data_IF_792434429231
#
_entry.id   IF_792434429231
#
_cell.length_a   1.000
_cell.length_b   1.000
_cell.length_c   1.000
_cell.angle_alpha   90.00
_cell.angle_beta   90.00
_cell.angle_gamma   90.00
#
_symmetry.space_group_name_H-M   'P 1'
#
loop_
_entity.id
_entity.type
_entity.pdbx_description
1 polymer ?
#
# COMPACT_ATOMS: atom_id res chain seq x y z
N UNK A 1 -17.73 17.31 15.17
CA UNK A 1 -16.95 16.02 15.85
C UNK A 1 -15.82 15.82 14.88
N UNK A 2 -14.14 15.99 15.33
CA UNK A 2 -13.08 16.39 13.92
C UNK A 2 -13.52 14.55 13.76
N UNK A 3 -12.94 14.05 12.98
CA UNK A 3 -12.64 13.09 11.79
C UNK A 3 -12.07 11.72 13.04
N UNK A 4 -10.46 12.35 13.64
CA UNK A 4 -9.99 11.65 14.80
C UNK A 4 -11.03 10.84 15.58
N UNK A 5 -11.75 11.63 16.22
CA UNK A 5 -12.72 11.79 17.28
C UNK A 5 -13.91 9.83 16.69
N UNK A 6 -14.43 10.47 15.66
CA UNK A 6 -15.15 9.34 14.97
C UNK A 6 -14.15 7.89 14.55
N UNK A 7 -13.14 7.93 14.12
CA UNK A 7 -12.64 6.87 14.22
C UNK A 7 -12.16 6.07 15.50
N UNK A 8 -11.55 6.68 16.76
CA UNK A 8 -11.42 7.01 17.61
C UNK A 8 -12.84 6.24 18.35
N UNK A 9 -13.77 6.86 18.58
CA UNK A 9 -14.61 6.19 18.97
C UNK A 9 -15.65 4.63 18.51
N UNK A 10 -15.17 4.53 17.18
CA UNK A 10 -15.17 2.75 15.96
C UNK A 10 -14.04 2.29 16.63
N UNK A 11 -12.80 2.19 16.53
CA UNK A 11 -12.03 1.74 17.29
C UNK A 11 -11.99 1.22 18.66
N UNK A 12 -12.56 2.09 19.51
CA UNK A 12 -12.91 1.56 20.77
C UNK A 12 -13.62 0.54 20.88
N UNK A 13 -14.56 0.66 20.10
CA UNK A 13 -15.65 -0.71 20.17
C UNK A 13 -15.23 -1.90 19.92
N UNK A 14 -14.47 -2.27 19.59
CA UNK A 14 -13.28 -3.11 18.87
C UNK A 14 -12.41 -4.43 19.99
N UNK A 15 -12.38 -2.93 21.05
CA UNK A 15 -11.33 -4.06 22.42
C UNK A 15 -12.69 -4.17 23.84
N UNK A 16 -12.24 -5.40 24.15
CA UNK A 16 -13.58 -5.54 25.46
C UNK A 16 -13.65 -5.14 26.72
N UNK A 17 -14.90 -4.55 27.09
CA UNK A 17 -15.18 -3.40 28.18
C UNK A 17 -14.78 -4.19 29.40
N UNK A 18 -14.06 -4.62 29.33
CA UNK A 18 -13.50 -5.12 30.88
C UNK A 18 -12.02 -4.00 30.61
N UNK A 19 -11.32 -4.42 32.01
CA UNK A 19 -10.20 -3.86 32.11
C UNK A 19 -9.63 -3.43 31.35
N UNK A 20 -9.26 -4.71 31.02
CA UNK A 20 -7.37 -5.26 30.29
C UNK A 20 -8.13 -5.04 28.69
N UNK A 21 -9.24 -5.11 28.57
CA UNK A 21 -9.29 -4.52 27.14
C UNK A 21 -9.53 -2.81 26.93
N UNK A 22 -9.96 -2.03 28.66
CA UNK A 22 -10.19 -0.96 28.36
C UNK A 22 -8.37 -0.25 28.08
N UNK A 23 -7.51 -0.91 28.87
CA UNK A 23 -5.94 -1.01 28.78
C UNK A 23 -5.39 -1.27 27.65
N UNK A 24 -5.59 -2.15 27.26
CA UNK A 24 -5.22 -2.35 25.77
C UNK A 24 -5.55 -1.56 24.76
N UNK A 25 -6.54 -0.77 24.86
CA UNK A 25 -6.83 0.14 23.72
C UNK A 25 -6.48 1.47 24.14
N UNK A 26 -6.84 1.92 25.42
CA UNK A 26 -5.68 3.04 25.74
C UNK A 26 -4.52 2.85 25.21
N UNK A 27 -3.17 1.85 25.35
CA UNK A 27 -1.76 1.42 24.70
C UNK A 27 -1.89 1.42 23.18
N UNK A 28 -2.91 1.07 22.68
CA UNK A 28 -3.50 0.90 21.20
C UNK A 28 -3.26 2.24 20.91
N UNK A 29 -3.91 3.36 21.37
CA UNK A 29 -4.02 4.50 20.91
C UNK A 29 -2.54 5.17 21.75
N UNK A 30 -2.13 5.39 22.70
CA UNK A 30 -1.20 5.87 22.55
C UNK A 30 0.15 5.64 21.62
N UNK A 31 0.36 3.92 21.38
CA UNK A 31 1.09 3.62 20.63
C UNK A 31 0.81 4.29 19.25
N UNK A 32 0.13 4.48 18.38
CA UNK A 32 -0.52 5.13 16.74
C UNK A 32 -0.02 6.78 17.24
N UNK A 33 -0.45 7.41 18.45
CA UNK A 33 -0.06 8.88 19.03
C UNK A 33 1.35 8.93 18.68
N UNK A 34 2.37 8.24 19.46
CA UNK A 34 3.77 8.27 19.38
C UNK A 34 4.24 7.71 17.96
N UNK A 35 3.50 7.17 17.44
CA UNK A 35 4.20 6.76 15.83
C UNK A 35 3.58 8.10 14.73
N UNK A 36 2.80 8.62 15.10
CA UNK A 36 2.18 10.27 14.22
C UNK A 36 2.71 11.25 14.53
N UNK A 37 3.16 11.52 16.40
CA UNK A 37 4.17 12.73 16.28
C UNK A 37 5.51 12.21 15.69
N UNK A 38 6.23 13.54 15.06
CA UNK A 38 6.97 12.86 14.01
C UNK A 38 8.22 13.49 15.29
N UNK A 39 8.65 12.84 16.10
CA UNK A 39 10.09 13.09 17.22
C UNK A 39 10.84 12.43 17.27
N UNK A 40 10.18 10.87 17.40
CA UNK A 40 11.28 9.68 17.30
C UNK A 40 11.21 8.77 16.02
N UNK A 41 11.95 7.56 16.50
CA UNK A 41 12.01 7.06 15.07
C UNK A 41 11.34 5.52 15.82
N UNK A 42 10.33 5.31 14.86
CA UNK A 42 9.73 3.93 15.60
C UNK A 42 9.79 2.06 15.91
N UNK A 43 11.20 2.67 16.58
CA UNK A 43 11.53 1.36 17.78
C UNK A 43 10.63 1.23 18.74
N UNK A 44 10.41 -0.03 18.84
CA UNK A 44 9.21 -0.51 20.26
C UNK A 44 9.92 0.64 21.27
N UNK A 45 10.73 0.24 21.69
CA UNK A 45 11.56 1.18 23.53
C UNK A 45 11.69 2.69 22.84
N UNK A 46 11.39 3.28 21.77
CA UNK A 46 11.00 4.92 21.77
C UNK A 46 10.43 4.83 21.34
N UNK A 47 9.10 4.08 20.81
CA UNK A 47 7.60 4.26 21.34
C UNK A 47 7.49 4.41 22.85
N UNK A 48 7.47 3.47 24.13
CA UNK A 48 7.51 2.96 24.95
C UNK A 48 7.85 4.91 25.49
N UNK A 49 9.33 5.31 25.38
CA UNK A 49 10.05 6.40 25.82
C UNK A 49 9.01 7.81 25.34
N UNK A 50 8.50 7.45 24.66
CA UNK A 50 7.99 8.90 23.84
C UNK A 50 6.39 8.85 24.09
N UNK A 51 5.61 7.54 24.72
CA UNK A 51 4.83 7.91 25.52
C UNK A 51 4.65 8.18 26.76
N UNK A 52 5.74 8.18 27.42
CA UNK A 52 6.13 8.30 28.09
C UNK A 52 6.46 10.20 28.67
N UNK A 53 7.10 10.15 27.51
CA UNK A 53 7.59 11.60 27.73
C UNK A 53 6.21 12.69 26.95
N UNK A 54 5.50 12.14 26.33
CA UNK A 54 4.34 13.25 25.65
C UNK A 54 3.45 13.21 26.46
N UNK A 55 2.99 11.95 26.57
CA UNK A 55 1.32 11.83 27.59
C UNK A 55 1.34 11.48 28.93
N UNK A 56 2.92 11.49 29.34
CA UNK A 56 2.91 11.13 31.31
C UNK A 56 2.88 9.81 31.81
N UNK A 57 2.77 8.95 30.71
CA UNK A 57 1.89 7.33 31.04
C UNK A 57 3.60 6.81 31.22
N UNK A 58 3.55 6.39 32.23
CA UNK A 58 4.96 5.45 32.20
C UNK A 58 4.39 3.43 32.29
N UNK A 59 4.95 3.37 31.09
CA UNK A 59 4.90 1.73 31.19
C UNK A 59 5.93 1.26 31.22
N UNK A 60 5.87 -0.30 31.99
CA UNK A 60 6.68 -0.91 32.67
C UNK A 60 7.24 -1.76 30.88
N UNK A 61 8.69 -1.76 30.63
CA UNK A 61 9.46 -2.07 29.59
C UNK A 61 8.45 -3.96 29.04
N UNK A 62 8.45 -4.56 29.92
CA UNK A 62 7.87 -5.98 30.18
C UNK A 62 6.49 -5.71 29.38
N UNK A 63 5.73 -5.26 30.43
CA UNK A 63 4.36 -5.06 29.51
C UNK A 63 4.14 -5.02 28.73
N UNK A 64 5.02 -3.11 27.56
CA UNK A 64 4.84 -2.85 26.68
C UNK A 64 5.20 -3.78 25.53
N UNK A 65 6.68 -4.97 26.20
CA UNK A 65 6.97 -5.82 25.26
C UNK A 65 5.67 -7.18 25.16
N UNK A 66 5.00 -7.34 26.11
CA UNK A 66 3.76 -8.29 25.89
C UNK A 66 3.11 -8.14 25.14
N UNK A 67 2.13 -6.58 25.44
CA UNK A 67 1.55 -5.51 24.84
C UNK A 67 1.53 -5.50 23.29
N UNK A 68 2.82 -5.35 22.81
CA UNK A 68 3.53 -5.02 20.94
C UNK A 68 3.33 -6.68 20.61
N UNK A 69 3.66 -8.05 21.60
CA UNK A 69 3.49 -8.75 21.09
C UNK A 69 1.79 -9.67 21.21
N UNK A 70 0.93 -9.10 21.75
CA UNK A 70 -0.51 -9.53 21.87
C UNK A 70 -1.42 -9.72 20.51
N UNK A 71 -1.55 -11.48 20.95
CA UNK A 71 -2.16 -12.14 19.84
C UNK A 71 -3.87 -11.40 19.91
N UNK A 72 -4.33 -10.67 20.85
CA UNK A 72 -5.28 -9.75 21.41
C UNK A 72 -6.01 -8.54 20.50
N UNK A 73 -4.90 -7.97 19.57
CA UNK A 73 -4.96 -7.02 18.84
C UNK A 73 -5.78 -6.90 17.49
N UNK A 74 -7.37 -6.07 17.46
CA UNK A 74 -8.50 -6.50 16.40
C UNK A 74 -7.38 -6.25 15.25
N UNK A 75 -6.78 -6.85 14.67
CA UNK A 75 -6.04 -6.08 12.83
C UNK A 75 -6.93 -5.72 12.19
N UNK A 76 -7.76 -7.45 11.99
CA UNK A 76 -8.82 -7.35 11.10
C UNK A 76 -10.17 -6.49 10.87
N UNK A 77 -10.60 -6.41 11.83
CA UNK A 77 -11.66 -5.61 12.84
C UNK A 77 -11.20 -3.80 12.21
N UNK A 78 -10.22 -3.27 13.03
CA UNK A 78 -9.23 -2.09 12.78
C UNK A 78 -8.92 -1.63 11.00
N UNK A 79 -8.91 -2.71 10.42
CA UNK A 79 -8.63 -2.58 8.77
C UNK A 79 -9.57 -2.38 8.26
N UNK A 80 -10.26 -3.40 8.46
CA UNK A 80 -12.32 -3.00 8.13
C UNK A 80 -12.91 -1.76 8.50
N UNK A 81 -12.45 -1.23 9.72
CA UNK A 81 -13.23 0.31 10.01
C UNK A 81 -12.08 1.26 9.21
N UNK A 82 -10.97 1.20 9.15
CA UNK A 82 -10.22 2.14 8.57
C UNK A 82 -10.50 2.11 6.82
N UNK A 83 -10.70 1.45 6.20
CA UNK A 83 -11.01 0.96 4.68
C UNK A 83 -12.33 1.64 4.26
N UNK A 84 -13.24 1.78 5.54
CA UNK A 84 -15.02 2.13 5.83
C UNK A 84 -14.54 3.97 5.93
N UNK A 85 -13.74 4.18 6.73
CA UNK A 85 -13.15 5.30 6.70
C UNK A 85 -12.44 5.76 5.74
N UNK A 86 -11.96 5.80 4.85
CA UNK A 86 -11.44 6.34 3.49
C UNK A 86 -12.91 6.97 2.55
N UNK A 87 -12.55 8.47 2.69
CA UNK A 87 -13.32 9.19 1.90
C UNK A 87 -13.56 9.01 0.18
N UNK A 88 -14.28 8.72 -0.20
CA UNK A 88 -14.43 8.58 -1.65
C UNK A 88 -13.64 7.73 -2.23
N UNK A 89 -12.78 6.38 -2.02
CA UNK A 89 -12.24 5.38 -2.33
C UNK A 89 -11.78 5.25 -3.39
N UNK A 90 -13.31 5.12 -4.59
CA UNK A 90 -13.54 4.99 -5.89
C UNK A 90 -13.11 6.03 -6.79
N UNK A 91 -12.48 5.40 -7.95
CA UNK A 91 -11.96 6.66 -9.30
C UNK A 91 -12.76 6.19 -10.19
N UNK A 92 -13.68 6.68 -10.56
CA UNK A 92 -14.41 6.28 -11.66
C UNK A 92 -14.79 5.28 -11.52
N UNK A 93 -15.45 4.70 -10.42
CA UNK A 93 -16.38 3.18 -9.86
C UNK A 93 -15.56 2.51 -9.74
N UNK A 94 -14.17 2.80 -9.60
CA UNK A 94 -13.16 1.33 -9.51
C UNK A 94 -12.16 1.36 -8.75
N UNK A 95 -12.34 0.79 -7.84
CA UNK A 95 -10.64 0.75 -6.48
C UNK A 95 -10.16 0.47 -7.53
N UNK A 96 -8.94 1.22 -7.34
CA UNK A 96 -7.14 1.45 -8.32
C UNK A 96 -6.20 0.64 -7.12
N UNK A 97 -5.84 -0.65 -7.19
CA UNK A 97 -4.80 -0.93 -6.22
C UNK A 97 -3.67 -1.29 -6.45
N UNK A 98 -2.88 -1.07 -6.31
CA UNK A 98 -1.06 -0.79 -6.39
C UNK A 98 -0.79 -2.24 -5.83
N UNK A 99 -0.11 -3.02 -6.69
CA UNK A 99 0.58 -4.42 -5.66
C UNK A 99 1.80 -4.41 -6.18
N UNK A 100 2.86 -4.25 -4.91
CA UNK A 100 4.08 -4.65 -5.10
C UNK A 100 4.98 -5.11 -4.20
N UNK A 101 5.88 -5.64 -4.24
CA UNK A 101 6.86 -6.22 -2.98
C UNK A 101 8.32 -5.12 -2.99
N UNK A 102 8.78 -5.05 -1.44
CA UNK A 102 9.88 -4.53 -0.94
C UNK A 102 10.65 -5.19 0.41
N UNK A 103 11.94 -4.89 0.24
CA UNK A 103 12.36 -5.48 1.15
C UNK A 103 13.25 -4.54 2.38
N UNK A 104 13.19 -5.17 3.68
CA UNK A 104 13.40 -4.09 4.73
C UNK A 104 14.39 -4.75 5.12
N UNK A 105 15.77 -4.37 4.65
CA UNK A 105 17.17 -4.78 5.47
C UNK A 105 17.24 -4.81 6.85
N UNK A 106 17.87 -6.08 7.44
CA UNK A 106 18.12 -6.19 9.23
C UNK A 106 18.84 -6.27 8.99
N UNK A 107 20.14 -5.80 10.71
CA UNK A 107 21.32 -6.49 11.10
C UNK A 107 20.90 -7.41 12.13
N UNK A 108 19.92 -7.50 12.42
CA UNK A 108 19.50 -8.79 13.94
C UNK A 108 19.31 -10.18 13.02
N UNK A 109 19.87 -11.29 13.01
CA UNK A 109 19.60 -12.55 12.82
C UNK A 109 18.54 -13.41 13.30
N UNK A 110 18.39 -12.92 14.45
CA UNK A 110 17.12 -13.72 14.89
C UNK A 110 15.58 -12.76 15.24
N UNK A 111 15.73 -11.82 13.91
CA UNK A 111 14.40 -11.01 13.64
C UNK A 111 13.84 -11.79 12.87
N UNK A 112 12.14 -12.29 13.12
CA UNK A 112 11.30 -12.82 12.61
C UNK A 112 10.43 -11.89 11.04
N UNK A 113 10.59 -13.41 10.11
CA UNK A 113 10.92 -12.71 8.58
C UNK A 113 11.99 -12.21 8.19
N UNK A 114 12.78 -12.30 8.38
CA UNK A 114 14.63 -12.11 8.24
C UNK A 114 15.18 -13.36 6.92
N UNK A 115 15.47 -13.47 5.75
CA UNK A 115 15.90 -14.39 5.16
C UNK A 115 16.87 -13.38 4.25
N UNK A 116 18.22 -14.14 4.08
CA UNK A 116 18.68 -13.85 2.87
C UNK A 116 18.28 -13.65 1.39
N UNK A 117 17.86 -12.26 0.49
CA UNK A 117 17.25 -11.75 0.00
C UNK A 117 17.96 -11.62 -1.21
N UNK A 118 17.17 -12.04 -2.34
CA UNK A 118 17.89 -10.80 -3.69
C UNK A 118 17.33 -9.63 -4.11
N UNK A 119 18.42 -8.84 -3.67
CA UNK A 119 17.93 -6.81 -4.51
C UNK A 119 18.05 -7.03 -5.19
N UNK A 120 16.73 -6.53 -6.43
CA UNK A 120 17.04 -5.85 -7.83
C UNK A 120 17.28 -4.53 -8.31
N UNK A 121 16.83 -3.65 -6.83
CA UNK A 121 17.34 -2.23 -6.73
C UNK A 121 18.90 -2.18 -6.01
N UNK A 122 19.52 -2.62 -5.62
CA UNK A 122 20.71 -2.27 -4.62
C UNK A 122 21.63 -2.09 -6.07
N UNK A 123 22.27 -0.62 -5.06
CA UNK A 123 22.78 0.34 -5.62
C UNK A 123 24.72 -0.64 -5.98
N UNK A 124 25.27 -0.11 -6.67
CA UNK A 124 26.98 -0.93 -7.14
C UNK A 124 28.01 -0.66 -6.00
N UNK A 125 27.31 -0.14 -4.90
CA UNK A 125 28.08 0.20 -3.32
C UNK A 125 27.01 -0.98 -2.27
N UNK A 126 26.01 -1.53 -2.60
CA UNK A 126 25.39 -2.32 -1.46
C UNK A 126 25.57 -3.71 -2.07
N UNK A 127 25.17 -4.37 -0.91
CA UNK A 127 25.10 -5.76 -1.02
C UNK A 127 23.58 -6.24 -2.06
N UNK A 128 23.61 -7.31 -3.26
CA UNK A 128 22.62 -7.52 -3.97
C UNK A 128 21.74 -8.98 -3.15
N UNK A 129 22.57 -9.56 -1.78
CA UNK A 129 21.94 -10.06 -1.08
C UNK A 129 21.33 -10.07 0.13
N UNK A 130 21.23 -8.71 0.40
CA UNK A 130 21.02 -8.64 1.91
C UNK A 130 20.51 -9.40 2.56
N UNK A 131 20.30 -9.34 4.13
CA UNK A 131 19.37 -10.30 5.12
C UNK A 131 18.67 -9.16 5.34
N UNK A 132 17.16 -9.69 5.34
CA UNK A 132 16.07 -8.87 4.95
C UNK A 132 14.49 -9.75 5.21
N UNK A 133 13.86 -8.57 5.69
CA UNK A 133 12.18 -9.07 5.32
C UNK A 133 11.71 -8.62 4.01
N UNK A 134 11.17 -9.51 3.74
CA UNK A 134 10.33 -9.23 1.81
C UNK A 134 8.68 -8.79 2.63
N UNK A 135 8.23 -7.73 2.12
CA UNK A 135 6.96 -7.56 2.21
C UNK A 135 6.43 -7.68 0.70
N UNK A 136 4.98 -8.32 0.86
CA UNK A 136 4.22 -7.55 -0.32
C UNK A 136 3.22 -6.79 0.00
N UNK A 137 3.13 -5.93 -0.94
CA UNK A 137 2.10 -4.84 0.02
C UNK A 137 0.80 -4.74 -1.06
N UNK A 138 -0.42 -4.40 -1.09
CA UNK A 138 -1.50 -3.52 -1.61
C UNK A 138 -1.72 -2.34 -1.03
N UNK A 139 -1.91 -1.69 -1.75
CA UNK A 139 -2.13 0.10 -1.72
C UNK A 139 -3.23 0.29 -2.46
N UNK A 140 -3.80 0.99 -1.82
CA UNK A 140 -5.47 1.87 -2.67
C UNK A 140 -4.54 3.26 -3.39
N UNK A 141 -4.56 3.76 -4.71
CA UNK A 141 -4.48 4.53 -5.08
C UNK A 141 -5.69 5.44 -5.43
N UNK A 142 -5.57 6.91 -4.94
CA UNK A 142 -6.60 7.38 -5.11
C UNK A 142 -6.08 8.99 -5.26
N UNK A 143 -6.55 10.14 -5.72
CA UNK A 143 -6.64 11.81 -6.07
C UNK A 143 -6.61 12.26 -4.35
N UNK A 144 -5.98 12.68 -3.61
CA UNK A 144 -6.14 13.78 -2.70
C UNK A 144 -5.82 15.04 -3.23
N UNK A 145 -6.54 15.98 -3.02
CA UNK A 145 -6.40 17.01 -2.96
C UNK A 145 -5.58 17.16 -5.05
N UNK A 146 -6.48 16.34 -5.60
CA UNK A 146 -5.73 16.39 -7.37
C UNK A 146 -4.60 15.84 -7.34
N UNK A 147 -3.45 15.16 -6.08
CA UNK A 147 -2.33 14.65 -6.34
C UNK A 147 -3.01 13.25 -5.65
N UNK A 148 -2.16 12.33 -6.50
CA UNK A 148 -1.82 10.80 -6.63
C UNK A 148 -1.25 10.57 -4.87
N UNK A 149 -2.20 9.66 -4.60
CA UNK A 149 -1.26 9.13 -3.39
C UNK A 149 -2.04 7.53 -3.22
N UNK A 150 -0.75 6.97 -2.50
CA UNK A 150 -1.19 5.65 -2.25
C UNK A 150 -1.30 5.10 -0.22
N UNK A 151 -2.37 4.76 -0.58
CA UNK A 151 -2.44 4.47 0.91
C UNK A 151 -2.70 2.87 1.10
N UNK A 152 -1.83 2.89 2.12
CA UNK A 152 -1.35 1.34 2.47
C UNK A 152 -2.50 -0.02 3.11
N UNK A 153 -3.19 -0.71 2.54
CA UNK A 153 -4.15 -1.76 2.54
C UNK A 153 -4.05 -2.44 3.53
N UNK A 154 -2.75 -3.64 2.92
CA UNK A 154 -2.81 -4.76 3.85
C UNK A 154 -1.22 -4.96 3.27
N UNK A 155 -0.33 -6.24 4.02
CA UNK A 155 0.72 -6.54 3.56
C UNK A 155 0.84 -8.23 4.04
N UNK A 156 1.56 -8.40 4.20
CA UNK A 156 2.27 -9.88 4.28
C UNK A 156 3.54 -9.92 3.77
N UNK A 157 4.34 -10.99 5.29
CA UNK A 157 5.68 -11.21 5.02
C UNK A 157 5.81 -12.07 4.15
N UNK A 158 6.85 -11.99 2.96
CA UNK A 158 7.35 -13.42 2.28
C UNK A 158 8.19 -13.95 2.87
N UNK A 159 7.86 -15.65 3.19
CA UNK A 159 8.84 -16.65 3.41
C UNK A 159 9.32 -17.45 2.62
N UNK A 160 10.27 -17.61 2.44
CA UNK A 160 10.88 -18.82 1.44
C UNK A 160 10.21 -20.46 2.03
N UNK A 161 10.46 -21.05 1.35
CA UNK A 161 10.04 -22.91 2.15
C UNK A 161 11.07 -23.32 2.67
N UNK A 162 12.09 -23.29 2.65
CA UNK A 162 13.66 -23.19 2.94
C UNK A 162 13.57 -23.02 4.54
N UNK A 163 13.41 -21.59 4.28
CA UNK A 163 12.84 -20.68 6.12
C UNK A 163 11.93 -21.25 6.84
N UNK A 164 10.85 -21.94 6.61
CA UNK A 164 9.78 -22.33 7.13
C UNK A 164 10.11 -23.64 7.69
N UNK A 165 10.67 -24.47 6.73
CA UNK A 165 11.35 -25.85 7.11
C UNK A 165 12.00 -25.88 8.24
N UNK A 166 12.98 -24.98 8.67
CA UNK A 166 14.11 -25.00 9.19
C UNK A 166 13.37 -24.38 10.49
N UNK A 167 12.31 -24.13 10.80
CA UNK A 167 11.92 -24.06 12.07
C UNK A 167 10.29 -23.80 11.94
N UNK A 168 9.57 -24.25 13.24
CA UNK A 168 8.00 -24.01 13.36
C UNK A 168 7.89 -22.82 13.70
N UNK A 169 7.59 -21.91 12.65
CA UNK A 169 7.41 -20.83 12.81
C UNK A 169 5.76 -20.21 13.20
N UNK A 170 5.54 -19.33 14.18
CA UNK A 170 3.99 -19.27 14.33
C UNK A 170 3.50 -17.43 14.77
N UNK A 171 2.76 -17.07 14.19
CA UNK A 171 2.22 -15.78 13.95
C UNK A 171 0.63 -16.06 14.88
N UNK A 172 0.14 -15.10 15.80
CA UNK A 172 -1.09 -15.41 16.15
C UNK A 172 -1.56 -16.19 17.10
N UNK A 173 -0.26 -17.30 16.67
CA UNK A 173 -0.99 -18.81 17.63
C UNK A 173 -0.96 -19.89 16.46
N UNK A 174 -0.98 -19.31 15.46
CA UNK A 174 -1.03 -20.35 13.86
C UNK A 174 0.47 -20.51 13.81
N UNK A 175 0.42 -21.72 12.81
CA UNK A 175 1.66 -22.06 12.06
C UNK A 175 1.37 -21.55 10.89
N UNK A 176 2.36 -20.73 10.57
CA UNK A 176 3.05 -20.23 9.47
C UNK A 176 2.88 -21.10 7.86
N UNK A 177 2.09 -21.02 7.18
CA UNK A 177 2.03 -21.80 5.75
C UNK A 177 2.73 -21.18 4.88
N UNK A 178 3.25 -21.83 3.88
CA UNK A 178 4.10 -21.28 3.12
C UNK A 178 2.82 -20.75 2.05
N UNK A 179 2.70 -19.58 1.30
CA UNK A 179 2.49 -18.91 0.52
C UNK A 179 3.51 -18.35 -0.35
N UNK A 180 3.25 -18.69 -1.76
CA UNK A 180 4.23 -17.68 -2.93
C UNK A 180 3.59 -16.62 -2.92
N UNK A 181 3.89 -14.94 -3.15
CA UNK A 181 3.79 -13.98 -3.66
C UNK A 181 2.57 -13.57 -3.95
N UNK A 182 1.98 -14.80 -4.50
CA UNK A 182 0.92 -14.58 -5.87
C UNK A 182 -0.36 -14.89 -4.67
N UNK A 183 -0.44 -15.78 -4.27
CA UNK A 183 -1.47 -16.30 -3.29
C UNK A 183 -1.74 -15.37 -1.61
N UNK A 184 -0.74 -14.60 -1.23
CA UNK A 184 -0.83 -13.77 -0.71
C UNK A 184 -1.05 -12.25 -0.93
N UNK A 185 -1.15 -12.55 -2.73
CA UNK A 185 -1.40 -10.47 -3.23
C UNK A 185 -3.29 -11.22 -3.35
N UNK A 186 -3.75 -12.71 -3.74
CA UNK A 186 -4.79 -12.64 -3.72
C UNK A 186 -5.82 -12.65 -2.64
N UNK A 187 -5.19 -12.84 -1.43
CA UNK A 187 -5.61 -12.98 -0.52
C UNK A 187 -6.25 -11.89 0.21
N UNK A 188 -5.24 -11.17 -0.15
CA UNK A 188 -5.76 -9.52 0.25
C UNK A 188 -6.31 -8.64 -0.47
N UNK A 189 -6.25 -9.17 -1.72
CA UNK A 189 -7.40 -8.44 -2.43
C UNK A 189 -8.55 -8.89 -2.26
N UNK A 190 -9.32 -10.09 -2.48
CA UNK A 190 -10.57 -10.64 -2.21
C UNK A 190 -10.95 -10.25 -0.90
N UNK A 191 -10.10 -10.10 0.20
CA UNK A 191 -10.54 -9.37 2.28
C UNK A 191 -10.59 -8.09 1.72
N UNK A 192 -9.99 -7.12 0.69
CA UNK A 192 -10.32 -5.89 0.50
C UNK A 192 -11.72 -6.01 -0.59
N UNK A 193 -11.76 -6.52 -1.17
CA UNK A 193 -12.70 -6.63 -2.14
C UNK A 193 -14.19 -6.74 -1.41
N UNK A 194 -14.27 -8.09 -0.43
CA UNK A 194 -15.14 -7.78 0.13
C UNK A 194 -15.80 -6.39 1.23
N UNK A 195 -15.01 -5.63 1.52
CA UNK A 195 -15.60 -4.37 1.73
C UNK A 195 -16.27 -3.41 0.86
N UNK A 196 -15.85 -3.58 -0.16
CA UNK A 196 -16.34 -2.87 -1.38
C UNK A 196 -17.23 -3.78 -2.34
N UNK A 197 -18.40 -4.29 -1.76
CA UNK A 197 -19.00 -5.37 -2.47
C UNK A 197 -19.41 -4.96 -4.17
N UNK A 198 -19.88 -3.81 -4.27
CA UNK A 198 -20.36 -2.89 -5.38
C UNK A 198 -19.04 -2.88 -6.56
N UNK A 199 -18.11 -2.31 -5.91
CA UNK A 199 -16.82 -1.45 -6.55
C UNK A 199 -16.56 -2.49 -7.45
N UNK A 200 -16.22 -2.03 -8.94
CA UNK A 200 -15.09 -2.85 -9.49
C UNK A 200 -13.69 -2.65 -9.44
N UNK A 201 -12.91 -3.77 -8.97
CA UNK A 201 -11.03 -3.47 -8.70
C UNK A 201 -10.24 -3.82 -10.27
N UNK A 202 -9.57 -2.55 -10.00
CA UNK A 202 -8.66 -2.48 -10.97
C UNK A 202 -7.37 -3.05 -10.64
N UNK A 203 -6.57 -3.56 -10.75
CA UNK A 203 -5.30 -3.84 -9.99
C UNK A 203 -3.99 -3.89 -10.85
N UNK A 204 -3.16 -3.11 -10.28
CA UNK A 204 -2.14 -2.25 -11.57
C UNK A 204 -0.67 -2.69 -10.91
N UNK A 205 -0.24 -3.65 -11.00
CA UNK A 205 1.29 -3.89 -11.00
C UNK A 205 2.22 -3.74 -12.19
N UNK A 206 3.73 -4.08 -11.52
CA UNK A 206 4.78 -4.56 -12.25
C UNK A 206 4.80 -5.74 -13.44
N UNK A 207 5.40 -5.51 -14.47
CA UNK A 207 5.16 -6.68 -15.59
C UNK A 207 5.74 -8.04 -14.46
N UNK A 208 6.06 -8.97 -13.73
CA UNK A 208 6.05 -9.54 -12.79
C UNK A 208 5.20 -9.99 -12.41
N UNK A 209 4.00 -9.34 -11.47
CA UNK A 209 3.02 -9.73 -10.89
C UNK A 209 1.87 -9.65 -12.09
N UNK A 210 2.08 -8.96 -13.25
CA UNK A 210 0.74 -8.75 -14.55
C UNK A 210 1.14 -10.22 -15.27
N UNK A 211 0.37 -11.35 -15.00
CA UNK A 211 -0.05 -12.24 -14.87
C UNK A 211 -0.49 -13.18 -14.54
N UNK A 212 -0.67 -14.92 -15.13
CA UNK A 212 -2.02 -15.61 -14.94
C UNK A 212 -1.69 -16.01 -13.43
N UNK A 213 -0.52 -15.99 -12.89
CA UNK A 213 -0.67 -16.41 -11.67
C UNK A 213 -1.56 -15.75 -10.60
N UNK A 214 -1.72 -14.48 -11.10
CA UNK A 214 -2.46 -13.45 -10.18
C UNK A 214 -3.54 -13.36 -10.36
N UNK A 215 -3.85 -13.14 -12.24
CA UNK A 215 -5.79 -13.20 -12.79
C UNK A 215 -6.33 -13.69 -12.59
N UNK A 216 -6.00 -15.32 -12.76
CA UNK A 216 -7.07 -16.36 -12.68
C UNK A 216 -7.43 -16.88 -11.01
N UNK A 217 -6.49 -16.41 -10.59
CA UNK A 217 -7.14 -16.87 -9.05
C UNK A 217 -7.62 -15.54 -8.36
N UNK A 218 -7.65 -14.23 -8.68
CA UNK A 218 -8.67 -12.97 -8.49
C UNK A 218 -9.88 -13.05 -9.33
N UNK A 219 -9.70 -14.01 -10.68
CA UNK A 219 -11.38 -14.33 -11.54
C UNK A 219 -11.90 -15.33 -10.50
N UNK A 220 -12.04 -16.48 -9.63
CA UNK A 220 -12.41 -16.97 -9.41
C UNK A 220 -13.16 -16.52 -8.34
N UNK A 221 -12.84 -15.91 -7.02
CA UNK A 221 -14.06 -15.58 -6.57
C UNK A 221 -14.64 -13.80 -6.84
N UNK A 222 -13.81 -12.94 -7.48
CA UNK A 222 -14.22 -11.93 -8.24
C UNK A 222 -14.95 -11.95 -9.46
N UNK A 223 -14.63 -12.82 -10.33
CA UNK A 223 -15.40 -12.76 -11.42
C UNK A 223 -15.15 -11.53 -12.08
N UNK A 224 -16.27 -10.97 -13.21
CA UNK A 224 -16.01 -10.02 -13.98
C UNK A 224 -15.77 -8.41 -13.02
N UNK A 225 -15.70 -8.46 -11.50
CA UNK A 225 -15.33 -7.77 -11.19
C UNK A 225 -13.85 -7.02 -11.14
N UNK A 226 -12.91 -8.15 -11.80
CA UNK A 226 -11.77 -7.70 -11.22
C UNK A 226 -11.14 -7.62 -12.67
N UNK A 227 -10.25 -6.56 -12.71
CA UNK A 227 -9.43 -6.59 -13.70
C UNK A 227 -7.72 -6.46 -13.77
N UNK A 228 -7.32 -6.29 -14.96
CA UNK A 228 -5.65 -6.37 -14.37
C UNK A 228 -5.12 -4.89 -15.32
N UNK A 229 -4.44 -3.81 -14.84
CA UNK A 229 -3.23 -3.04 -15.44
C UNK A 229 -1.58 -3.00 -15.42
N UNK A 230 -1.50 -3.38 -16.29
CA UNK A 230 -0.03 -4.20 -16.31
C UNK A 230 0.74 -3.30 -16.97
N UNK A 231 2.86 -3.01 -17.11
CA UNK A 231 3.65 -3.38 -18.06
C UNK A 231 3.42 -4.87 -18.63
N UNK A 232 3.42 -4.58 -19.77
CA UNK A 232 4.33 -5.79 -20.77
C UNK A 232 5.35 -6.40 -20.61
N UNK A 233 6.11 -7.80 -21.04
CA UNK A 233 7.53 -7.89 -21.16
C UNK A 233 7.69 -7.35 -22.82
N UNK A 234 8.94 -6.99 -23.26
CA UNK A 234 8.93 -6.74 -24.50
C UNK A 234 8.72 -7.91 -25.73
N UNK A 235 9.12 -8.88 -25.02
CA UNK A 235 9.38 -10.33 -25.77
C UNK A 235 7.64 -11.38 -25.50
N UNK A 236 6.89 -10.07 -25.25
CA UNK A 236 5.72 -11.29 -24.68
C UNK A 236 5.26 -11.25 -26.18
N UNK A 237 4.22 -12.22 -26.62
CA UNK A 237 3.81 -12.54 -28.15
C UNK A 237 2.32 -12.32 -28.52
N UNK A 238 1.92 -11.42 -29.28
CA UNK A 238 0.65 -10.79 -29.32
C UNK A 238 -0.18 -11.63 -30.79
N UNK A 239 -1.52 -11.92 -30.06
CA UNK A 239 -2.25 -13.06 -31.49
C UNK A 239 -3.68 -11.72 -31.91
N UNK A 240 -3.82 -12.02 -32.99
CA UNK A 240 -5.81 -11.33 -33.22
C UNK A 240 -6.28 -11.94 -32.23
N UNK A 241 -7.82 -11.28 -32.32
CA UNK A 241 -8.92 -11.54 -31.78
C UNK A 241 -8.65 -12.97 -32.83
N UNK A 242 -9.92 -14.09 -32.80
CA UNK A 242 -10.21 -15.23 -33.38
C UNK A 242 -11.34 -14.45 -34.13
N UNK A 243 -11.53 -14.83 -35.27
CA UNK A 243 -12.43 -14.28 -36.45
C UNK A 243 -13.51 -15.98 -36.37
N UNK A 244 -14.30 -15.47 -36.14
CA UNK A 244 -15.94 -16.50 -35.86
C UNK A 244 -15.89 -17.11 -37.57
N UNK A 245 -15.35 -18.43 -38.05
CA UNK A 245 -16.13 -18.80 -39.44
C UNK A 245 -17.32 -19.33 -39.07
N UNK A 246 -17.96 -19.02 -40.24
CA UNK A 246 -19.97 -19.70 -39.87
C UNK A 246 -19.54 -20.94 -40.44
N UNK A 247 -20.15 -21.99 -39.77
CA UNK A 247 -20.19 -23.02 -40.57
C UNK A 247 -19.37 -24.25 -40.11
N UNK A 248 -18.02 -23.63 -39.42
CA UNK A 248 -16.90 -24.71 -39.18
C UNK A 248 -17.58 -25.17 -37.71
N UNK A 249 -17.14 -26.46 -38.46
CA UNK A 249 -17.74 -27.70 -37.24
C UNK A 249 -16.51 -27.66 -36.22
N UNK A 250 -16.39 -28.13 -34.78
CA UNK A 250 -15.33 -28.23 -33.74
C UNK A 250 -15.20 -26.86 -32.97
N UNK A 251 -14.14 -27.21 -32.09
CA UNK A 251 -13.91 -26.28 -31.46
C UNK A 251 -14.18 -24.56 -31.69
N UNK A 252 -13.95 -23.55 -31.09
CA UNK A 252 -13.67 -22.27 -31.95
C UNK A 252 -12.32 -22.26 -31.31
N UNK A 253 -11.94 -21.80 -32.44
CA UNK A 253 -10.06 -21.10 -32.25
C UNK A 253 -9.83 -19.80 -31.01
N UNK A 254 -9.13 -20.07 -30.00
CA UNK A 254 -9.20 -19.23 -28.90
C UNK A 254 -8.31 -18.09 -29.20
N UNK A 255 -7.52 -17.97 -30.37
CA UNK A 255 -6.23 -17.04 -31.01
C UNK A 255 -6.63 -17.05 -32.38
N UNK A 256 -6.57 -15.78 -32.95
CA UNK A 256 -6.55 -15.61 -34.35
C UNK A 256 -4.77 -15.47 -34.65
N UNK A 257 -4.80 -15.13 -36.18
CA UNK A 257 -3.18 -14.82 -36.25
C UNK A 257 -2.76 -13.97 -35.05
N UNK A 258 -1.22 -14.67 -35.25
CA UNK A 258 0.29 -14.10 -34.27
C UNK A 258 0.67 -12.93 -35.52
N UNK A 259 0.81 -12.01 -33.79
CA UNK A 259 0.81 -10.09 -34.94
C UNK A 259 1.89 -10.19 -34.84
N UNK A 260 2.57 -11.24 -33.84
CA UNK A 260 4.75 -11.12 -33.28
C UNK A 260 4.48 -10.25 -31.86
N UNK A 261 6.00 -10.27 -31.61
CA UNK A 261 6.32 -10.01 -30.33
C UNK A 261 5.66 -8.26 -30.12
N UNK A 262 5.85 -7.88 -28.59
CA UNK A 262 5.51 -6.30 -27.95
C UNK A 262 6.56 -5.51 -28.84
N UNK A 263 7.25 -6.02 -29.02
CA UNK A 263 9.10 -5.08 -29.70
C UNK A 263 8.58 -4.96 -30.86
N UNK A 264 7.85 -5.88 -31.96
CA UNK A 264 7.67 -5.76 -33.17
C UNK A 264 6.38 -5.34 -33.66
N UNK A 265 5.62 -5.36 -32.83
CA UNK A 265 4.08 -4.25 -32.97
C UNK A 265 4.48 -2.92 -32.51
N UNK A 266 5.23 -3.04 -31.09
CA UNK A 266 5.41 -1.43 -31.20
C UNK A 266 6.39 -0.88 -32.76
N UNK A 267 7.03 -1.36 -33.15
CA UNK A 267 7.36 -0.25 -34.41
C UNK A 267 6.35 -0.56 -35.32
N UNK A 268 5.60 -1.36 -35.78
CA UNK A 268 4.05 -1.04 -36.76
C UNK A 268 3.28 0.02 -35.82
N UNK A 269 2.57 0.12 -35.26
CA UNK A 269 2.26 0.93 -34.10
C UNK A 269 2.57 2.19 -34.18
N UNK A 270 4.07 2.32 -34.39
CA UNK A 270 4.33 3.38 -34.26
C UNK A 270 3.31 4.77 -35.31
N UNK A 271 3.37 4.12 -36.21
CA UNK A 271 2.52 5.08 -37.49
C UNK A 271 1.65 5.13 -37.55
N UNK A 272 0.59 4.62 -36.25
CA UNK A 272 -0.81 5.08 -36.07
C UNK A 272 -0.62 5.46 -34.74
N UNK A 273 0.33 6.04 -34.35
CA UNK A 273 0.27 6.56 -33.11
C UNK A 273 -0.25 8.17 -32.78
N UNK A 274 -0.69 8.30 -31.93
CA UNK A 274 -1.99 9.94 -31.63
C UNK A 274 -1.75 10.58 -30.41
N UNK A 275 -1.59 11.80 -30.17
CA UNK A 275 -1.18 12.84 -28.82
C UNK A 275 -2.11 12.55 -27.88
N UNK A 276 -1.90 12.15 -26.55
CA UNK A 276 -2.71 12.60 -25.92
C UNK A 276 -2.37 13.41 -24.79
N UNK A 277 -4.02 13.84 -24.34
CA UNK A 277 -3.53 14.97 -23.37
C UNK A 277 -3.63 14.18 -21.57
N UNK A 278 -2.76 13.53 -20.74
CA UNK A 278 -3.05 13.15 -19.94
C UNK A 278 -1.87 13.60 -18.59
N UNK A 279 -2.90 13.13 -17.42
CA UNK A 279 -2.14 13.92 -16.10
C UNK A 279 -1.19 12.74 -15.67
N UNK A 280 -0.14 12.92 -15.87
CA UNK A 280 1.22 12.09 -14.86
C UNK A 280 2.11 13.19 -13.87
N UNK A 281 2.50 12.86 -13.24
CA UNK A 281 3.37 13.20 -11.90
C UNK A 281 2.83 14.53 -11.79
N UNK A 282 1.79 14.79 -11.39
CA UNK A 282 1.11 15.93 -10.86
C UNK A 282 1.01 16.94 -12.24
N UNK A 283 1.06 16.81 -13.34
CA UNK A 283 1.11 17.50 -14.17
C UNK A 283 0.60 16.93 -15.46
N UNK A 284 -0.16 17.66 -16.20
CA UNK A 284 -1.03 17.58 -17.90
C UNK A 284 0.10 17.35 -18.40
N UNK A 285 0.71 16.25 -19.42
CA UNK A 285 1.30 16.08 -20.57
C UNK A 285 0.69 15.53 -21.80
N UNK A 286 1.89 15.49 -22.66
CA UNK A 286 1.02 15.24 -23.84
C UNK A 286 2.21 13.68 -24.17
N UNK A 287 1.64 13.18 -24.16
CA UNK A 287 1.84 11.79 -24.46
C UNK A 287 1.19 11.08 -25.84
N UNK A 288 2.55 10.66 -26.67
CA UNK A 288 2.01 9.95 -27.78
C UNK A 288 2.18 8.13 -27.38
N UNK A 289 1.09 7.81 -28.39
CA UNK A 289 0.80 6.79 -27.57
C UNK A 289 -0.29 5.73 -29.34
N UNK A 290 0.09 4.31 -29.39
CA UNK A 290 -0.86 3.96 -30.08
C UNK A 290 -1.92 2.52 -29.70
N UNK A 291 -2.74 2.17 -29.85
CA UNK A 291 -3.18 0.98 -28.74
C UNK A 291 -3.89 0.33 -29.94
N UNK A 292 -4.15 -1.29 -29.48
CA UNK A 292 -4.93 -2.55 -30.62
C UNK A 292 -5.42 -3.06 -29.07
N UNK A 293 -6.65 -3.62 -29.26
CA UNK A 293 -6.84 -5.06 -28.87
C UNK A 293 -6.50 -6.00 -29.29
N UNK A 294 -6.07 -6.98 -28.51
CA UNK A 294 -5.23 -8.08 -28.90
C UNK A 294 -5.35 -9.63 -27.82
N UNK A 295 -5.53 -10.79 -28.30
CA UNK A 295 -5.52 -11.84 -27.38
C UNK A 295 -3.78 -12.03 -26.36
N UNK A 296 -3.79 -12.23 -25.64
CA UNK A 296 -2.71 -12.77 -24.62
C UNK A 296 -2.66 -14.01 -24.21
N UNK A 297 -1.74 -14.79 -24.63
CA UNK A 297 -1.97 -16.51 -24.22
C UNK A 297 -1.56 -16.29 -22.72
N UNK A 298 -0.63 -15.48 -22.32
CA UNK A 298 -0.36 -15.49 -20.42
C UNK A 298 -1.78 -15.39 -19.88
N UNK A 299 -2.44 -14.64 -20.12
CA UNK A 299 -3.76 -14.04 -19.79
C UNK A 299 -4.92 -15.02 -20.00
N UNK A 300 -4.88 -15.63 -21.32
CA UNK A 300 -6.04 -16.38 -22.08
C UNK A 300 -7.43 -15.59 -22.28
N UNK A 301 -7.17 -14.24 -22.20
CA UNK A 301 -8.67 -13.02 -22.27
C UNK A 301 -7.43 -12.34 -23.45
N UNK A 302 -8.67 -11.22 -24.27
CA UNK A 302 -8.43 -10.16 -24.92
C UNK A 302 -7.98 -9.42 -23.80
N UNK A 303 -6.87 -8.39 -24.60
CA UNK A 303 -6.50 -7.26 -23.66
C UNK A 303 -5.98 -6.13 -24.75
N UNK A 304 -6.23 -4.87 -24.01
CA UNK A 304 -6.34 -3.74 -24.80
C UNK A 304 -4.45 -3.38 -23.87
N UNK A 305 -4.00 -3.37 -25.55
CA UNK A 305 -2.41 -2.84 -25.16
C UNK A 305 -2.23 -1.69 -25.87
N UNK A 306 -1.36 -0.58 -25.01
CA UNK A 306 -0.92 1.07 -25.25
C UNK A 306 0.19 0.73 -25.13
N UNK A 307 0.93 1.06 -26.70
CA UNK A 307 2.38 1.71 -26.74
C UNK A 307 2.08 2.89 -26.41
N UNK A 308 3.19 3.57 -25.43
CA UNK A 308 3.29 5.04 -25.19
C UNK A 308 4.64 5.19 -25.76
N UNK A 309 5.34 5.97 -26.60
CA UNK A 309 5.91 6.31 -27.03
C UNK A 309 7.40 7.76 -26.59
N UNK A 310 8.05 7.88 -26.31
CA UNK A 310 9.14 9.17 -25.62
C UNK A 310 10.12 8.99 -26.52
N UNK A 311 10.57 9.75 -27.48
CA UNK A 311 12.15 9.72 -28.04
C UNK A 311 12.05 8.53 -29.09
N UNK A 312 12.88 7.89 -28.81
CA UNK A 312 13.70 6.82 -29.04
C UNK A 312 13.34 5.69 -28.01
N UNK A 313 12.56 6.07 -26.80
CA UNK A 313 12.28 4.40 -26.25
C UNK A 313 10.62 4.59 -26.08
N UNK A 314 10.16 3.46 -25.49
CA UNK A 314 8.65 3.26 -25.42
C UNK A 314 7.94 1.95 -24.37
N UNK A 315 7.12 1.88 -23.85
CA UNK A 315 6.72 1.25 -22.81
C UNK A 315 4.83 0.43 -23.80
N UNK A 316 5.23 -0.80 -22.95
CA UNK A 316 3.56 -1.08 -23.08
C UNK A 316 3.01 -1.58 -22.06
N UNK A 317 1.75 -1.20 -22.11
CA UNK A 317 1.05 -1.09 -20.85
C UNK A 317 -0.29 -1.73 -21.99
N UNK A 318 -0.76 -3.09 -20.78
CA UNK A 318 -1.82 -4.04 -20.95
C UNK A 318 -3.13 -3.61 -19.81
N UNK A 319 -4.25 -3.66 -20.09
CA UNK A 319 -5.19 -3.99 -19.23
C UNK A 319 -6.22 -5.08 -19.79
N UNK A 320 -6.90 -5.75 -19.04
CA UNK A 320 -7.80 -6.53 -19.28
C UNK A 320 -9.11 -5.89 -19.63
N UNK A 321 -9.73 -4.66 -18.70
CA UNK A 321 -10.14 -3.58 -18.67
C UNK A 321 -10.66 -3.18 -20.44
N UNK A 322 -11.28 -3.82 -21.41
CA UNK A 322 -10.96 -2.97 -22.41
C UNK A 322 -11.58 -1.42 -22.36
N UNK A 323 -12.57 -1.05 -21.60
CA UNK A 323 -13.41 0.20 -21.36
C UNK A 323 -12.32 1.04 -20.91
N UNK A 324 -10.98 0.71 -20.54
CA UNK A 324 -10.62 2.50 -20.28
C UNK A 324 -10.01 2.71 -21.61
N UNK A 325 -10.00 4.19 -21.58
CA UNK A 325 -9.05 5.18 -22.57
C UNK A 325 -7.84 4.78 -22.32
N UNK A 326 -6.93 5.51 -23.44
CA UNK A 326 -5.81 5.72 -24.01
C UNK A 326 -5.31 6.36 -22.74
N UNK A 327 -5.33 7.70 -22.35
CA UNK A 327 -5.49 8.28 -21.19
C UNK A 327 -5.40 7.91 -19.81
N UNK A 328 -6.49 7.14 -19.44
CA UNK A 328 -7.02 6.30 -18.38
C UNK A 328 -5.57 4.92 -18.05
N UNK A 329 -4.92 4.71 -18.80
CA UNK A 329 -4.41 3.00 -18.85
C UNK A 329 -3.33 3.82 -18.65
N UNK A 330 -2.67 4.91 -19.13
CA UNK A 330 -1.53 5.99 -18.58
C UNK A 330 -1.12 6.75 -17.74
N UNK A 331 -2.61 7.31 -17.28
CA UNK A 331 -2.12 8.25 -15.68
C UNK A 331 -2.67 6.78 -14.51
N UNK A 332 -3.46 5.96 -14.60
CA UNK A 332 -3.60 4.94 -13.64
C UNK A 332 -2.17 3.84 -13.34
N UNK A 333 -1.36 3.76 -14.81
CA UNK A 333 -0.29 3.14 -14.42
C UNK A 333 0.63 4.01 -14.47
N UNK A 334 0.75 4.98 -14.34
CA UNK A 334 1.55 5.98 -13.89
C UNK A 334 1.49 6.53 -12.37
N UNK A 335 0.34 6.42 -11.88
CA UNK A 335 -0.29 6.70 -10.19
C UNK A 335 0.61 5.51 -9.77
N UNK A 336 0.82 4.16 -10.18
CA UNK A 336 1.17 2.77 -9.90
C UNK A 336 2.48 3.50 -8.93
N UNK A 337 3.41 4.76 -9.45
CA UNK A 337 4.82 4.80 -8.83
C UNK A 337 4.45 5.38 -7.17
N UNK A 338 3.47 5.71 -6.74
CA UNK A 338 2.97 6.25 -5.69
C UNK A 338 3.10 4.73 -4.48
N UNK A 339 2.96 4.08 -5.01
CA UNK A 339 3.21 2.19 -4.16
C UNK A 339 5.49 2.62 -3.41
N UNK A 340 5.78 2.83 -4.44
CA UNK A 340 7.17 3.09 -4.28
C UNK A 340 7.29 4.89 -3.44
N UNK A 341 6.49 5.54 -3.66
CA UNK A 341 6.69 6.39 -2.52
C UNK A 341 6.19 6.32 -1.26
N UNK A 342 5.31 5.61 -1.10
CA UNK A 342 4.41 4.57 0.26
C UNK A 342 5.13 4.06 0.72
N UNK A 343 6.03 2.97 0.14
CA UNK A 343 7.34 3.06 0.64
C UNK A 343 7.74 3.57 1.58
N UNK A 344 8.61 4.65 1.45
CA UNK A 344 9.75 5.63 1.73
C UNK A 344 8.46 6.35 2.57
N UNK A 345 7.45 6.81 2.34
CA UNK A 345 6.76 7.24 3.78
C UNK A 345 6.45 6.33 4.78
N UNK A 346 6.44 5.18 4.27
CA UNK A 346 6.33 3.92 5.78
C UNK A 346 7.96 3.62 6.32
N UNK A 347 8.24 3.85 5.36
CA UNK A 347 10.18 3.04 5.71
C UNK A 347 10.94 4.97 6.58
N UNK A 348 10.90 5.60 5.64
CA UNK A 348 11.22 6.68 6.40
C UNK A 348 11.03 7.95 7.25
N UNK A 349 9.42 8.21 6.82
CA UNK A 349 9.14 9.25 7.91
C UNK A 349 8.27 8.26 8.98
N UNK A 350 7.55 7.48 9.29
CA UNK A 350 7.23 6.86 9.66
C UNK A 350 8.36 5.69 10.82
N UNK A 351 9.20 5.46 9.73
CA UNK A 351 10.01 4.40 10.72
C UNK A 351 9.82 2.90 10.92
N UNK A 352 9.24 2.25 9.50
CA UNK A 352 8.55 0.55 9.80
C UNK A 352 9.67 -0.28 10.08
N UNK A 353 11.01 0.11 9.26
CA UNK A 353 11.83 -0.37 8.96
C UNK A 353 12.64 -0.42 10.36
N UNK A 354 12.90 0.23 11.15
CA UNK A 354 13.53 1.01 12.22
C UNK A 354 13.73 -0.64 13.57
N UNK A 355 12.78 -1.03 13.82
CA UNK A 355 12.47 -1.63 15.01
C UNK A 355 13.58 -2.97 14.55
N UNK A 356 13.88 -3.22 15.87
CA UNK A 356 14.83 -4.27 16.01
C UNK A 356 14.13 -5.66 17.11
N UNK A 357 13.32 -5.56 16.93
CA UNK A 357 12.18 -6.66 18.00
C UNK A 357 12.04 -7.81 16.92
N UNK A 358 12.38 -8.95 17.97
CA UNK A 358 12.62 -10.63 17.70
C UNK A 358 11.11 -11.58 17.69
N UNK A 359 10.60 -11.24 18.41
CA UNK A 359 8.99 -11.78 18.40
C UNK A 359 8.22 -11.68 17.33
N UNK A 360 7.85 -12.96 16.57
CA UNK A 360 6.75 -12.76 15.42
C UNK A 360 5.74 -11.73 15.30
N UNK A 361 4.83 -11.78 16.51
CA UNK A 361 3.98 -11.14 16.72
C UNK A 361 4.26 -9.93 16.62
N UNK A 362 4.87 -9.48 17.74
CA UNK A 362 5.30 -7.54 18.09
C UNK A 362 6.38 -7.24 16.61
N UNK A 363 6.93 -8.04 15.80
CA UNK A 363 6.94 -7.43 14.24
C UNK A 363 5.77 -6.96 13.56
N UNK A 364 5.00 -8.25 13.82
CA UNK A 364 3.80 -7.87 13.09
C UNK A 364 3.01 -7.21 12.92
N UNK A 365 2.79 -6.77 14.79
CA UNK A 365 1.94 -5.80 15.32
C UNK A 365 2.64 -4.12 15.15
N UNK A 366 4.12 -4.60 14.77
CA UNK A 366 4.83 -2.92 14.56
C UNK A 366 4.22 -2.27 13.65
N UNK A 367 4.16 -3.78 12.47
CA UNK A 367 4.39 -2.87 10.92
C UNK A 367 3.07 -2.99 10.90
N UNK A 368 1.75 -3.37 11.59
CA UNK A 368 0.31 -2.96 11.57
C UNK A 368 0.84 -1.40 11.65
N UNK A 369 0.68 -1.20 13.34
CA UNK A 369 0.81 0.40 13.79
C UNK A 369 1.13 1.54 12.88
N UNK A 370 2.35 0.72 12.08
CA UNK A 370 3.09 2.24 11.39
C UNK A 370 2.55 2.50 9.99
N UNK A 371 1.98 1.33 9.50
CA UNK A 371 0.52 1.31 8.01
C UNK A 371 -0.47 2.13 8.46
N UNK A 372 -0.90 1.21 9.58
CA UNK A 372 -2.23 2.10 10.15
C UNK A 372 -1.88 3.76 10.32
N UNK A 373 -0.96 3.96 11.09
CA UNK A 373 -0.50 5.62 10.94
C UNK A 373 -0.23 6.50 9.72
N UNK A 374 0.23 5.51 8.78
CA UNK A 374 0.57 5.71 7.33
C UNK A 374 -0.98 6.10 6.91
N UNK A 375 -1.83 5.31 6.72
CA UNK A 375 -3.11 5.19 5.92
C UNK A 375 -3.77 6.29 6.66
N UNK A 376 -3.84 6.63 7.94
CA UNK A 376 -4.47 7.73 9.17
C UNK A 376 -4.50 8.62 8.81
N UNK A 377 -2.98 8.96 8.37
CA UNK A 377 -2.34 10.31 7.68
C UNK A 377 -2.85 10.79 6.29
N UNK A 378 -3.21 10.13 5.68
CA UNK A 378 -3.86 10.29 4.14
C UNK A 378 -5.22 10.06 4.45
N UNK A 379 -5.82 9.68 5.16
CA UNK A 379 -7.15 9.57 5.34
C UNK A 379 -7.77 11.39 5.84
N UNK A 380 -6.87 11.30 7.00
CA UNK A 380 -6.24 12.82 7.12
C UNK A 380 -6.51 13.80 6.29
N UNK A 381 -5.40 13.67 5.21
CA UNK A 381 -5.20 14.56 4.26
C UNK A 381 -6.26 14.82 3.34
N UNK A 382 -7.13 13.54 3.19
CA UNK A 382 -8.64 14.05 2.73
C UNK A 382 -9.80 15.18 3.01
N UNK A 383 -9.87 14.93 4.58
CA UNK A 383 -10.31 16.02 5.14
C UNK A 383 -9.69 17.28 5.38
N UNK A 384 -8.44 17.38 5.26
CA UNK A 384 -7.88 18.96 5.21
C UNK A 384 -8.63 20.09 4.19
N UNK A 385 -9.28 20.94 4.25
CA UNK A 385 -9.53 22.00 3.65
C UNK A 385 -8.97 23.05 2.55
N UNK A 386 -7.53 23.05 3.63
CA UNK A 386 -6.44 23.76 3.21
C UNK A 386 -5.24 22.97 3.22
N UNK A 387 -4.25 23.10 2.14
CA UNK A 387 -2.83 22.55 2.49
C UNK A 387 -1.80 22.86 3.55
N UNK A 388 -1.51 21.60 4.06
CA UNK A 388 -1.02 22.22 5.55
C UNK A 388 0.40 22.99 5.29
N UNK A 389 0.88 23.81 6.13
CA UNK A 389 1.86 24.95 6.23
C UNK A 389 3.44 23.83 5.82
N UNK A 390 4.19 24.54 4.81
CA UNK A 390 5.29 23.77 4.32
C UNK A 390 6.37 24.19 5.35
N UNK A 391 7.61 22.69 5.96
CA UNK A 391 8.47 23.10 6.98
C UNK A 391 9.78 23.57 6.18
N UNK A 392 9.66 23.34 4.52
CA UNK A 392 10.89 23.96 4.00
C UNK A 392 10.29 24.83 2.89
N UNK A 393 10.67 26.14 2.67
CA UNK A 393 10.54 26.95 1.72
C UNK A 393 10.70 26.17 0.16
N UNK A 394 10.50 25.46 -0.15
CA UNK A 394 11.13 24.83 -1.33
C UNK A 394 11.08 25.36 -2.77
N UNK A 395 10.85 25.69 -3.88
CA UNK A 395 10.96 25.66 -5.34
C UNK A 395 9.47 24.95 -5.94
N UNK A 396 9.61 23.74 -4.49
CA UNK A 396 8.50 22.57 -5.15
C UNK A 396 7.24 22.66 -4.69
N UNK A 397 6.34 23.28 -5.79
CA UNK A 397 4.86 23.44 -5.70
C UNK A 397 4.14 22.01 -5.39
N UNK A 398 4.50 21.39 -4.50
CA UNK A 398 4.12 20.08 -3.77
C UNK A 398 3.27 20.28 -2.95
N UNK A 399 1.80 20.19 -2.82
CA UNK A 399 1.14 20.48 -1.91
C UNK A 399 0.89 19.30 -1.01
N UNK A 400 -0.03 19.20 -0.01
CA UNK A 400 -0.08 17.97 0.96
C UNK A 400 1.05 16.76 0.95
N UNK A 401 3.04 17.32 0.83
CA UNK A 401 3.47 16.32 1.31
C UNK A 401 3.42 15.43 2.26
N UNK A 402 3.40 14.05 2.39
CA UNK A 402 3.40 13.44 3.90
C UNK A 402 3.21 13.77 5.12
N UNK A 403 4.78 14.17 4.93
CA UNK A 403 5.52 14.96 5.89
C UNK A 403 4.77 15.87 6.40
N UNK A 404 4.17 17.22 5.68
CA UNK A 404 3.39 18.33 6.11
C UNK A 404 2.31 17.78 6.89
N UNK A 405 1.48 16.65 6.02
CA UNK A 405 0.29 16.46 6.47
C UNK A 405 0.28 15.62 7.96
N UNK A 406 1.46 14.71 7.97
CA UNK A 406 1.85 13.93 9.28
C UNK A 406 2.17 15.61 10.45
N UNK A 407 2.75 16.26 10.34
CA UNK A 407 2.93 17.51 11.25
C UNK A 407 1.70 18.09 11.54
N UNK A 408 0.63 18.43 10.83
CA UNK A 408 -0.82 18.80 10.99
C UNK A 408 -1.21 18.35 11.33
N UNK A 409 -1.58 16.51 11.08
CA UNK A 409 -2.14 15.57 11.82
C UNK A 409 -1.25 15.33 13.25
N UNK A 410 -0.67 15.61 13.73
CA UNK A 410 0.11 15.51 15.39
C UNK A 410 -0.65 16.91 15.94
N UNK A 411 -0.05 18.21 15.19
CA UNK A 411 -0.61 18.95 15.80
C UNK A 411 -2.08 19.02 16.78
N UNK A 412 -3.14 18.73 15.56
CA UNK A 412 -4.58 18.70 15.59
C UNK A 412 -4.37 17.22 16.72
N UNK A 413 -3.65 16.21 17.18
CA UNK A 413 -3.75 15.21 18.25
C UNK A 413 -3.37 15.76 19.57
N UNK A 414 -2.42 17.03 19.08
CA UNK A 414 -2.04 17.27 20.62
C UNK A 414 -2.81 18.00 20.96
N UNK A 415 -3.89 19.02 19.76
CA UNK A 415 -4.82 19.90 20.73
C UNK A 415 -6.30 19.28 20.97
N UNK A 416 -6.36 18.22 20.35
CA UNK A 416 -8.13 17.51 20.20
C UNK A 416 -7.70 16.39 21.41
N UNK A 417 -7.11 15.51 21.90
CA UNK A 417 -6.91 14.56 21.58
C UNK A 417 -7.68 13.33 21.01
N UNK A 418 -6.79 12.95 20.48
CA UNK A 418 -7.72 11.41 19.32
C UNK A 418 -7.64 10.33 20.79
N UNK A 419 -8.82 10.55 21.01
CA UNK A 419 -9.46 8.88 20.91
C UNK A 419 -9.42 8.70 22.76
N UNK A 420 -9.47 9.62 23.59
CA UNK A 420 -9.40 9.54 24.95
C UNK A 420 -9.66 10.80 25.71
N UNK A 421 -10.88 11.38 26.96
CA UNK A 421 -10.67 11.59 27.80
C UNK A 421 -8.98 10.58 28.62
N UNK A 422 -8.44 11.14 28.62
CA UNK A 422 -7.40 10.70 29.29
C UNK A 422 -7.28 10.89 30.78
N UNK A 423 -7.84 10.04 31.79
CA UNK A 423 -8.88 11.08 32.58
C UNK A 423 -7.94 11.24 34.29
N UNK A 424 -6.78 11.63 34.24
CA UNK A 424 -5.90 11.63 35.72
C UNK A 424 -4.70 12.47 35.36
N UNK A 425 -4.84 13.60 34.54
CA UNK A 425 -3.26 14.60 35.09
C UNK A 425 -3.68 15.57 34.55
N UNK A 426 -3.10 17.04 34.83
CA UNK A 426 -3.62 18.30 34.88
C UNK A 426 -3.74 18.73 33.49
N UNK A 427 -4.91 19.11 32.89
CA UNK A 427 -5.03 19.44 31.27
C UNK A 427 -4.47 20.40 30.67
N UNK A 428 -3.72 21.28 31.78
CA UNK A 428 -3.24 22.55 31.09
C UNK A 428 -2.10 22.85 30.82
N UNK A 429 -1.46 21.98 32.12
CA UNK A 429 -0.11 21.86 31.40
C UNK A 429 0.91 20.98 30.27
N UNK A 430 0.05 20.06 30.45
CA UNK A 430 0.28 19.26 29.15
C UNK A 430 -0.22 19.53 27.84
N UNK A 431 -0.83 20.29 27.35
CA UNK A 431 -1.07 21.17 26.56
C UNK A 431 -0.11 22.14 25.62
N UNK A 432 -0.11 22.64 26.90
CA UNK A 432 1.52 23.63 27.00
C UNK A 432 2.97 22.90 26.33
N UNK A 433 2.95 21.75 26.74
CA UNK A 433 4.45 21.28 26.52
C UNK A 433 4.53 20.50 25.47
N UNK A 434 3.24 19.59 24.90
CA UNK A 434 3.36 19.29 23.69
C UNK A 434 3.33 20.18 22.30
N UNK A 435 2.35 20.80 22.70
CA UNK A 435 2.13 22.48 21.60
C UNK A 435 4.05 22.92 21.69
N UNK A 436 4.75 23.50 22.61
CA UNK A 436 5.92 23.29 22.91
C UNK A 436 6.81 22.74 21.90
N UNK A 437 7.00 21.20 22.10
CA UNK A 437 7.86 19.98 21.89
C UNK A 437 7.62 20.16 20.17
N UNK A 438 6.09 20.46 19.49
CA UNK A 438 5.58 20.55 18.14
C UNK A 438 6.18 21.53 17.75
N UNK A 439 5.93 22.66 18.10
CA UNK A 439 6.66 23.81 17.97
C UNK A 439 8.11 23.92 17.42
N UNK A 440 8.96 22.87 18.46
CA UNK A 440 10.23 22.78 18.33
C UNK A 440 10.59 21.71 16.93
N UNK A 441 9.80 20.64 16.60
CA UNK A 441 9.61 20.24 15.70
C UNK A 441 9.09 20.29 14.19
N UNK A 442 8.16 21.59 14.07
CA UNK A 442 8.00 22.26 13.22
C UNK A 442 8.72 23.14 12.75
#
# INVERSE_FOLDING_TARGET
>A
MSMLRAIGGELQCLFPMNPHGQERFEWFVLTLKAILVPITVSRTSNLRRAIATLFGVSIAEWRYDTFMASVKLPWEAVWETLWRAIPQPLVEGRLLLALDDSINPKTGRHIFACQTTFDHAAKANQTRWPWAQTLVTLGLLMPIHGRWCCLPMAFRFYLRRATLQAGCLRVRGKAVVFADKFAQAVSMIVSLARCFQTARVLVITDSWFGNNGLFRPLRQPLGTRVDLLSRLRVNAVLYAQPEAVPGKLGRPRKYGARLGSVAECAKQQRAKARCYQVRVYGATREVEAADQVVMLKTLRCAVRVVWVYRRSQWVALMTTDLRLSVAQIVEYYSARWKIEAGFRELKQEIGSAATQTRHPDAVTNHLHFCMVATTLTWIYAAHLKQAPARRYASQSTTEYAFADVRRALAKDIAEEGFGSDCPKSGKAQRKSFISEVMRLVA
#
